data_IF_350102443187
#
_entry.id   IF_350102443187
#
_cell.length_a   1.000
_cell.length_b   1.000
_cell.length_c   1.000
_cell.angle_alpha   90.00
_cell.angle_beta   90.00
_cell.angle_gamma   90.00
#
_symmetry.space_group_name_H-M   'P 1'
#
loop_
_entity.id
_entity.type
_entity.pdbx_description
1 polymer ?
#
# COMPACT_ATOMS: atom_id res chain seq x y z
N UNK A 1 1.16 8.55 4.80
CA UNK A 1 2.36 8.45 4.25
C UNK A 1 2.24 8.25 2.58
N UNK A 2 3.70 8.52 2.18
CA UNK A 2 4.05 8.03 0.68
C UNK A 2 4.22 6.74 0.03
N UNK A 3 4.13 6.40 -1.04
CA UNK A 3 4.53 4.82 -1.22
C UNK A 3 6.37 4.88 -1.44
N UNK A 4 6.97 5.74 -1.53
CA UNK A 4 8.65 6.18 -0.96
C UNK A 4 8.58 5.74 0.46
N UNK A 5 8.49 6.42 0.87
CA UNK A 5 8.16 6.58 2.67
C UNK A 5 7.93 5.23 3.34
N UNK A 6 6.72 4.46 2.44
CA UNK A 6 6.76 2.51 2.55
C UNK A 6 7.44 1.99 2.20
N UNK A 7 7.40 2.40 1.12
CA UNK A 7 8.90 1.19 0.81
C UNK A 7 10.17 1.32 1.81
N UNK A 8 11.00 2.64 2.03
CA UNK A 8 12.19 2.87 3.22
C UNK A 8 11.81 2.09 4.55
N UNK A 9 10.10 2.28 4.68
CA UNK A 9 10.04 1.53 5.91
C UNK A 9 10.12 0.30 5.83
N UNK A 10 9.42 -0.75 5.15
CA UNK A 10 9.51 -2.26 5.03
C UNK A 10 11.02 -2.36 4.57
N UNK A 11 11.84 -2.05 3.87
CA UNK A 11 12.68 -2.05 3.71
C UNK A 11 13.78 -2.51 5.11
N UNK A 12 13.44 -1.86 6.01
CA UNK A 12 14.29 -1.73 7.31
C UNK A 12 13.79 -2.87 8.20
N UNK A 13 13.04 -3.96 7.97
CA UNK A 13 12.33 -4.77 7.86
C UNK A 13 12.82 -6.24 8.10
N UNK A 14 12.78 -6.92 8.84
CA UNK A 14 13.29 -8.81 8.65
C UNK A 14 12.17 -8.91 7.83
N UNK A 15 12.54 -9.66 6.63
CA UNK A 15 11.93 -9.67 5.30
C UNK A 15 10.51 -11.04 5.26
N UNK A 16 11.36 -12.27 6.05
CA UNK A 16 10.70 -12.75 6.11
C UNK A 16 9.56 -12.69 7.61
N UNK A 17 9.88 -12.17 8.26
CA UNK A 17 8.67 -11.86 9.31
C UNK A 17 6.92 -12.02 8.79
N UNK A 18 6.47 -12.63 9.19
CA UNK A 18 4.96 -12.99 8.48
C UNK A 18 4.26 -11.64 9.99
N UNK A 19 3.83 -11.73 8.77
CA UNK A 19 2.50 -10.17 10.18
C UNK A 19 0.79 -10.49 10.01
N UNK A 20 0.10 -10.47 11.18
CA UNK A 20 -1.02 -11.25 11.40
C UNK A 20 -1.73 -10.43 10.77
N UNK A 21 -1.44 -9.10 9.70
CA UNK A 21 -2.64 -8.03 9.21
C UNK A 21 -1.18 -7.43 8.59
N UNK A 22 -1.46 -7.27 7.27
CA UNK A 22 -0.73 -6.33 6.17
C UNK A 22 -1.80 -6.31 5.41
N UNK A 23 -1.04 -5.81 4.01
CA UNK A 23 -1.78 -5.38 2.79
C UNK A 23 -0.88 -5.82 1.53
N UNK A 24 -2.27 -6.03 0.60
CA UNK A 24 -1.81 -6.73 -1.09
C UNK A 24 -2.33 -5.84 -1.84
N UNK A 25 -2.27 -6.50 -3.25
CA UNK A 25 -3.28 -6.25 -4.51
C UNK A 25 -3.46 -4.55 -4.93
N UNK A 26 -2.62 -3.84 -5.20
CA UNK A 26 -2.57 -2.55 -5.53
C UNK A 26 -3.46 -2.00 -6.43
N UNK A 27 -4.50 -0.68 -6.25
CA UNK A 27 -5.44 -0.32 -7.45
C UNK A 27 -5.25 0.78 -7.19
N UNK A 28 -5.95 1.78 -7.62
CA UNK A 28 -6.51 3.41 -8.07
C UNK A 28 -7.40 3.41 -6.93
N UNK A 29 -6.96 3.96 -6.22
CA UNK A 29 -8.01 4.51 -4.85
C UNK A 29 -9.05 5.17 -5.40
N UNK A 30 -10.57 5.04 -4.46
CA UNK A 30 -11.67 5.32 -4.86
C UNK A 30 -12.02 6.88 -4.29
N UNK A 31 -11.11 7.50 -3.41
CA UNK A 31 -11.23 8.31 -2.87
C UNK A 31 -11.01 9.55 -3.59
N UNK A 32 -9.46 9.40 -4.24
CA UNK A 32 -8.67 9.59 -5.41
C UNK A 32 -8.07 9.29 -6.20
N UNK A 33 -8.27 8.79 -7.47
CA UNK A 33 -8.12 7.88 -8.39
C UNK A 33 -6.36 8.22 -8.73
N UNK A 34 -5.61 9.44 -8.74
CA UNK A 34 -4.10 9.52 -8.63
C UNK A 34 -3.52 9.31 -7.52
N UNK A 35 -4.18 8.36 -6.61
CA UNK A 35 -3.22 7.98 -5.39
C UNK A 35 -3.49 6.39 -5.76
N UNK A 36 -2.80 5.54 -4.50
CA UNK A 36 -2.60 4.05 -4.48
C UNK A 36 -3.18 3.65 -3.04
N UNK A 37 -4.14 2.48 -3.61
CA UNK A 37 -4.71 2.04 -1.69
C UNK A 37 -4.20 0.25 -2.51
N UNK A 38 -4.24 -0.25 -0.99
CA UNK A 38 -3.82 -1.73 -1.05
C UNK A 38 -5.16 -2.56 -0.26
N UNK A 39 -5.37 -3.55 -0.18
CA UNK A 39 -6.35 -4.11 0.19
C UNK A 39 -5.44 -4.84 1.27
N UNK A 40 -6.18 -5.28 2.74
CA UNK A 40 -6.34 -5.86 4.19
C UNK A 40 -5.78 -7.30 3.53
N UNK A 41 -4.50 -7.83 3.78
CA UNK A 41 -4.31 -9.15 3.76
C UNK A 41 -3.88 -9.77 5.04
N UNK A 42 -4.40 -11.12 5.58
CA UNK A 42 -4.15 -11.70 6.77
C UNK A 42 -2.57 -12.18 5.83
N UNK A 43 -1.90 -12.59 7.64
CA UNK A 43 -0.87 -13.68 7.39
C UNK A 43 0.21 -13.34 6.05
N UNK A 44 0.49 -12.34 5.80
CA UNK A 44 1.64 -11.78 4.85
C UNK A 44 2.85 -11.66 5.56
N UNK A 45 3.65 -11.96 4.08
CA UNK A 45 5.02 -11.57 4.73
C UNK A 45 5.48 -10.58 4.47
N UNK A 46 6.27 -9.69 5.24
CA UNK A 46 6.78 -8.19 4.99
C UNK A 46 7.61 -8.13 3.83
N UNK A 47 8.52 -9.56 3.15
CA UNK A 47 8.79 -9.28 1.65
C UNK A 47 7.44 -9.11 0.67
N UNK A 48 6.57 -9.66 0.76
CA UNK A 48 5.29 -10.00 -0.06
C UNK A 48 4.83 -8.09 0.01
N UNK A 49 4.54 -7.64 0.95
CA UNK A 49 4.34 -5.99 0.92
C UNK A 49 5.40 -4.95 -0.14
N UNK A 50 7.01 -5.60 0.59
CA UNK A 50 7.42 -4.83 -0.23
C UNK A 50 7.59 -4.89 -1.67
N UNK A 51 7.59 -6.36 -2.54
CA UNK A 51 7.55 -6.32 -3.78
C UNK A 51 6.50 -5.57 -4.31
N UNK A 52 5.08 -6.26 -3.78
CA UNK A 52 4.09 -5.18 -4.06
C UNK A 52 4.30 -3.86 -4.04
N UNK A 53 4.56 -3.18 -3.15
CA UNK A 53 4.91 -1.48 -3.40
C UNK A 53 6.12 -1.47 -4.10
N UNK A 54 6.73 -1.96 -4.15
CA UNK A 54 8.24 -1.51 -5.89
C UNK A 54 7.28 -2.27 -6.93
N UNK A 55 6.74 -2.91 -6.94
CA UNK A 55 5.83 -2.91 -8.22
C UNK A 55 4.92 -1.93 -9.08
N UNK A 56 4.87 -1.42 -7.76
CA UNK A 56 3.14 -0.02 -7.78
C UNK A 56 4.31 1.30 -8.40
N UNK A 57 5.47 1.25 -7.91
CA UNK A 57 6.18 2.71 -8.15
C UNK A 57 6.62 2.16 -9.47
N UNK A 58 5.80 3.99 -10.12
CA UNK A 58 6.13 3.77 -11.71
C UNK A 58 4.95 3.43 -12.40
N UNK A 59 4.25 2.52 -12.09
CA UNK A 59 2.50 1.92 -12.39
C UNK A 59 1.70 2.63 -12.53
N UNK A 60 1.18 2.65 -13.89
CA UNK A 60 -0.44 3.09 -14.07
C UNK A 60 -1.15 2.35 -13.76
N UNK A 61 -2.10 2.87 -13.00
CA UNK A 61 -3.72 2.19 -12.55
C UNK A 61 -4.92 3.01 -13.09
N UNK A 62 -5.94 2.26 -13.85
CA UNK A 62 -7.41 2.62 -14.07
C UNK A 62 -7.74 3.09 -12.99
N UNK A 63 -7.97 4.16 -13.24
CA UNK A 63 -9.45 5.24 -11.85
C UNK A 63 -10.80 4.52 -12.55
N UNK A 64 -11.79 4.49 -11.18
CA UNK A 64 -13.30 3.14 -12.07
C UNK A 64 -13.92 4.29 -12.51
N UNK A 65 -13.61 5.53 -12.85
CA UNK A 65 -14.44 6.36 -14.29
C UNK A 65 -13.66 6.69 -15.22
N UNK A 66 -12.60 5.44 -15.09
CA UNK A 66 -11.64 6.07 -16.61
C UNK A 66 -10.42 6.65 -16.12
N UNK A 67 -9.82 7.14 -16.87
CA UNK A 67 -8.48 7.83 -16.87
C UNK A 67 -7.73 6.60 -16.42
N UNK A 68 -5.87 7.12 -16.30
CA UNK A 68 -4.84 6.61 -16.17
C UNK A 68 -3.67 7.20 -15.27
N UNK A 69 -3.03 6.65 -14.34
CA UNK A 69 -3.28 7.50 -12.83
C UNK A 69 -1.38 6.66 -12.77
N UNK A 70 -0.64 7.26 -13.26
CA UNK A 70 0.72 6.84 -12.83
C UNK A 70 1.52 6.97 -11.24
N UNK A 71 1.23 6.10 -10.35
CA UNK A 71 2.16 6.29 -9.40
C UNK A 71 3.59 6.58 -9.30
N UNK A 72 3.97 7.23 -8.05
CA UNK A 72 5.55 8.25 -8.19
C UNK A 72 5.48 7.67 -6.64
N UNK A 73 6.85 8.34 -6.36
CA UNK A 73 7.51 7.87 -4.57
C UNK A 73 6.17 8.94 -3.82
N UNK A 74 5.74 10.15 -4.61
CA UNK A 74 5.02 11.04 -3.52
C UNK A 74 3.61 10.61 -3.51
N UNK A 75 2.98 9.95 -4.44
CA UNK A 75 2.09 9.12 -4.21
C UNK A 75 1.83 8.99 -3.18
N UNK A 76 0.24 9.32 -2.06
CA UNK A 76 -0.37 8.87 -1.04
C UNK A 76 -1.03 7.86 -1.18
N UNK A 77 -0.73 6.94 -0.01
CA UNK A 77 -1.17 5.44 0.06
C UNK A 77 -2.22 4.95 1.09
N UNK A 78 -3.23 3.90 0.99
CA UNK A 78 -4.18 3.99 1.41
C UNK A 78 -4.65 2.49 1.71
N UNK A 79 -5.50 2.14 2.52
CA UNK A 79 -5.85 0.97 3.04
C UNK A 79 -7.40 0.62 2.53
N UNK A 80 -7.50 0.06 1.63
CA UNK A 80 -8.95 0.30 1.53
C UNK A 80 -9.33 -1.30 0.17
N UNK A 81 -10.62 -2.23 0.28
CA UNK A 81 -10.53 -2.67 -0.98
C UNK A 81 -10.85 -2.07 -2.09
N UNK A 82 -11.12 -2.77 -3.31
CA UNK A 82 -10.92 -2.23 -4.53
C UNK A 82 -12.57 -1.76 -4.57
N UNK A 83 -12.94 -0.42 -4.75
CA UNK A 83 -14.47 0.27 -5.08
C UNK A 83 -14.99 0.82 -3.77
N UNK A 84 -13.87 0.55 -3.08
CA UNK A 84 -14.84 1.31 -1.77
C UNK A 84 -13.56 2.91 -1.08
N UNK A 85 -13.79 3.79 -0.34
CA UNK A 85 -12.66 4.19 0.07
C UNK A 85 -12.72 3.51 1.56
N UNK A 86 -11.00 4.26 2.13
CA UNK A 86 -10.99 3.46 4.02
C UNK A 86 -9.79 4.61 4.44
N UNK A 87 -8.68 3.91 4.92
CA UNK A 87 -8.22 4.62 5.90
C UNK A 87 -6.70 4.93 4.60
N UNK A 88 -6.54 6.24 5.17
CA UNK A 88 -4.67 6.43 5.03
C UNK A 88 -3.67 5.55 5.66
N UNK A 89 -2.55 4.76 5.03
CA UNK A 89 -1.72 4.70 5.51
C UNK A 89 -0.75 5.49 6.32
N UNK A 90 -0.89 5.64 7.35
CA UNK A 90 -0.25 6.83 8.47
C UNK A 90 0.59 5.84 9.07
N UNK A 91 1.93 6.33 10.02
CA UNK A 91 2.75 5.76 10.39
C UNK A 91 2.26 4.84 12.08
N UNK A 92 1.11 4.94 12.09
CA UNK A 92 0.46 4.55 13.58
C UNK A 92 -0.22 3.08 12.94
N UNK A 93 -1.12 3.33 11.76
CA UNK A 93 -1.54 2.16 11.08
C UNK A 93 -0.52 1.11 10.68
N UNK A 94 0.66 1.51 10.40
CA UNK A 94 1.73 1.03 9.76
C UNK A 94 2.26 0.45 10.73
N UNK A 95 2.76 0.70 11.80
CA UNK A 95 3.32 -0.13 12.78
C UNK A 95 2.44 -1.11 13.58
N UNK A 96 0.65 -0.53 13.64
CA UNK A 96 0.25 -1.73 14.13
C UNK A 96 0.16 -3.19 13.26
N UNK A 97 0.06 -2.77 11.74
CA UNK A 97 -0.18 -3.88 11.04
C UNK A 97 0.93 -4.35 10.72
N UNK A 98 2.48 -4.14 10.88
CA UNK A 98 3.85 -5.02 11.25
C UNK A 98 3.77 -5.46 12.66
N UNK A 99 2.83 -5.68 13.29
CA UNK A 99 2.92 -5.55 14.76
C UNK A 99 4.12 -4.98 16.13
N UNK A 100 4.36 -3.99 15.85
CA UNK A 100 5.16 -2.72 16.45
C UNK A 100 4.29 -2.30 17.84
N UNK A 101 2.88 -2.10 17.69
CA UNK A 101 2.18 -1.68 18.84
C UNK A 101 1.21 -2.46 19.21
#
# INVERSE_FOLDING_TARGET
MTLGELIEFLEKRDPEKVVPLGFNYPHSYRGYYDQLAFEPAPKIKVSEMLVCTRESLGETYIGYKGGEFKMDKWTKVWLAYYGETGEEIGPTLLKYMVGEI
#
